data_IF_647998173153
#
_entry.id   IF_647998173153
#
_cell.length_a   1.000
_cell.length_b   1.000
_cell.length_c   1.000
_cell.angle_alpha   90.00
_cell.angle_beta   90.00
_cell.angle_gamma   90.00
#
_symmetry.space_group_name_H-M   'P 1'
#
loop_
_entity.id
_entity.type
_entity.pdbx_description
1 polymer ?
#
# COMPACT_ATOMS: atom_id res chain seq x y z
N UNK A 1 -5.91 36.63 21.83
CA UNK A 1 -6.65 35.78 21.14
C UNK A 1 -5.92 35.16 19.69
N UNK A 2 -5.57 35.86 18.97
CA UNK A 2 -4.67 35.34 17.66
C UNK A 2 -3.72 34.92 16.83
N UNK A 3 -3.22 34.75 18.09
CA UNK A 3 -1.66 34.18 18.48
C UNK A 3 -1.58 32.49 18.86
N UNK A 4 -2.68 32.35 19.87
CA UNK A 4 -3.07 30.98 20.01
C UNK A 4 -3.53 30.25 18.75
N UNK A 5 -4.34 30.62 18.55
CA UNK A 5 -5.23 29.80 17.55
C UNK A 5 -4.51 29.79 16.11
N UNK A 6 -3.46 30.52 16.02
CA UNK A 6 -2.29 30.65 14.81
C UNK A 6 -1.34 29.40 15.09
N UNK A 7 -1.52 29.19 16.15
CA UNK A 7 -0.27 27.94 16.30
C UNK A 7 -0.71 26.73 16.64
N UNK A 8 -2.05 27.02 16.88
CA UNK A 8 -3.08 25.49 16.80
C UNK A 8 -3.41 25.05 15.42
N UNK A 9 -3.34 26.06 13.86
CA UNK A 9 -3.69 25.93 12.95
C UNK A 9 -2.25 25.19 12.56
N UNK A 10 -1.04 26.17 12.57
CA UNK A 10 0.27 25.50 12.21
C UNK A 10 0.26 24.36 12.58
N UNK A 11 -0.09 23.69 14.06
CA UNK A 11 0.10 22.28 14.07
C UNK A 11 -1.03 21.50 13.65
N UNK A 12 -1.92 21.73 13.51
CA UNK A 12 -2.76 21.19 12.24
C UNK A 12 -2.21 20.72 11.39
N UNK A 13 -1.51 21.62 10.52
CA UNK A 13 -1.35 21.62 9.15
C UNK A 13 0.12 21.11 9.43
N UNK A 14 0.87 20.72 10.07
CA UNK A 14 2.17 20.25 10.57
C UNK A 14 1.48 18.45 10.52
N UNK A 15 0.67 17.97 11.53
CA UNK A 15 0.11 16.81 11.34
C UNK A 15 -0.69 16.40 10.44
N UNK A 16 -0.98 17.21 9.23
CA UNK A 16 -1.49 16.83 8.15
C UNK A 16 -0.36 16.58 6.52
N UNK A 17 0.16 17.25 6.44
CA UNK A 17 1.66 17.16 6.22
C UNK A 17 2.33 16.06 6.36
N UNK A 18 2.82 15.73 8.14
CA UNK A 18 3.40 14.09 8.36
C UNK A 18 2.21 12.82 7.80
N UNK A 19 0.75 12.80 7.87
CA UNK A 19 0.28 11.99 7.68
C UNK A 19 0.12 11.81 6.57
N UNK A 20 0.29 12.92 4.87
CA UNK A 20 0.45 12.47 3.80
C UNK A 20 1.50 12.45 3.09
N UNK A 21 2.47 12.83 3.93
CA UNK A 21 3.87 12.14 3.44
C UNK A 21 4.18 10.69 3.89
N UNK A 22 3.61 10.28 4.82
CA UNK A 22 3.37 8.54 5.74
C UNK A 22 2.93 7.77 4.29
N UNK A 23 1.21 8.68 3.86
CA UNK A 23 0.70 7.82 3.48
C UNK A 23 1.32 7.48 1.80
N UNK A 24 1.92 8.76 1.20
CA UNK A 24 2.28 8.68 -0.16
C UNK A 24 3.62 7.85 -0.57
N UNK A 25 4.56 7.98 1.22
CA UNK A 25 5.70 6.48 1.24
C UNK A 25 5.16 5.14 1.66
N UNK A 26 4.35 5.37 2.05
CA UNK A 26 3.72 3.73 2.08
C UNK A 26 2.70 2.86 1.56
N UNK A 27 1.18 3.98 1.61
CA UNK A 27 0.52 3.23 0.82
C UNK A 27 0.03 3.25 -0.78
N UNK A 28 0.77 4.65 -0.77
CA UNK A 28 0.33 4.85 -2.29
C UNK A 28 1.33 4.15 -3.55
N UNK A 29 2.35 3.46 -2.68
CA UNK A 29 3.18 2.55 -4.10
C UNK A 29 1.92 1.58 -4.17
N UNK A 30 1.50 0.86 -3.09
CA UNK A 30 0.11 -0.34 -3.51
C UNK A 30 -0.87 -0.30 -4.09
N UNK A 31 -1.56 1.13 -3.73
CA UNK A 31 -2.49 1.33 -4.51
C UNK A 31 -2.06 2.03 -6.55
N UNK A 32 -0.95 2.05 -6.39
CA UNK A 32 -0.26 2.23 -7.89
C UNK A 32 -0.08 1.06 -8.41
N UNK A 33 0.32 -0.18 -7.40
CA UNK A 33 0.74 -1.62 -7.93
C UNK A 33 -0.51 -2.35 -8.25
N UNK A 34 -1.55 -1.85 -7.15
CA UNK A 34 -3.56 -2.49 -7.94
C UNK A 34 -3.59 -1.96 -9.57
N UNK A 35 -3.16 -0.66 -9.52
CA UNK A 35 -3.50 0.30 -10.49
C UNK A 35 -3.23 -0.59 -12.13
N UNK A 36 -1.69 -0.96 -11.83
CA UNK A 36 -0.90 -1.46 -12.48
C UNK A 36 -1.42 -3.17 -12.84
N UNK A 37 -2.00 -3.71 -11.92
CA UNK A 37 -2.80 -4.66 -12.16
C UNK A 37 -3.78 -4.67 -12.65
N UNK A 38 -4.56 -3.98 -12.53
CA UNK A 38 -5.98 -3.39 -13.08
C UNK A 38 -5.50 -3.56 -14.62
N UNK A 39 -4.96 -2.89 -15.12
CA UNK A 39 -4.09 -2.44 -16.44
C UNK A 39 -3.55 -4.02 -16.41
N UNK A 40 -3.24 -4.94 -16.16
CA UNK A 40 -2.66 -6.24 -16.56
C UNK A 40 -3.88 -6.68 -17.11
N UNK A 41 -5.38 -6.68 -16.35
CA UNK A 41 -6.61 -7.98 -16.15
C UNK A 41 -6.90 -7.26 -17.70
N UNK A 42 -6.75 -5.79 -18.00
CA UNK A 42 -7.54 -5.41 -19.19
C UNK A 42 -6.79 -5.24 -20.38
N UNK A 43 -5.36 -5.66 -20.54
CA UNK A 43 -4.46 -6.14 -21.16
C UNK A 43 -5.02 -7.28 -22.46
N UNK A 44 -4.64 -6.84 -23.93
CA UNK A 44 -5.36 -7.76 -24.63
C UNK A 44 -4.95 -8.84 -24.91
N UNK A 45 -3.26 -8.37 -24.93
CA UNK A 45 -2.31 -9.77 -25.00
C UNK A 45 -1.46 -10.09 -23.78
N UNK A 46 -0.75 -10.92 -23.85
CA UNK A 46 0.03 -11.33 -23.00
C UNK A 46 1.75 -10.44 -22.71
N UNK A 47 2.37 -9.72 -23.52
CA UNK A 47 2.94 -8.97 -23.60
C UNK A 47 3.11 -7.33 -22.73
N UNK A 48 1.43 -7.03 -22.89
CA UNK A 48 1.38 -5.87 -21.85
C UNK A 48 0.86 -6.38 -20.96
N UNK A 49 0.00 -7.37 -20.68
CA UNK A 49 -0.15 -8.19 -19.45
C UNK A 49 0.85 -8.27 -17.98
N UNK A 50 2.21 -9.07 -19.08
CA UNK A 50 3.44 -9.19 -18.70
C UNK A 50 4.19 -7.40 -17.88
N UNK A 51 4.55 -6.73 -18.93
CA UNK A 51 4.48 -5.41 -18.74
C UNK A 51 3.66 -4.65 -17.34
N UNK A 52 2.92 -5.39 -17.27
CA UNK A 52 2.02 -4.23 -16.20
C UNK A 52 2.35 -5.13 -14.61
N UNK A 53 1.80 -6.23 -15.11
CA UNK A 53 2.16 -7.06 -13.90
C UNK A 53 3.82 -7.06 -13.53
N UNK A 54 4.90 -6.62 -14.50
CA UNK A 54 6.00 -6.35 -13.93
C UNK A 54 6.35 -5.25 -12.79
N UNK A 55 5.86 -3.92 -13.65
CA UNK A 55 5.48 -2.41 -12.68
C UNK A 55 4.55 -2.86 -11.51
N UNK A 56 3.60 -3.43 -11.29
CA UNK A 56 2.89 -3.47 -9.89
C UNK A 56 4.28 -4.86 -9.22
N UNK A 57 4.75 -5.88 -9.58
CA UNK A 57 5.71 -6.16 -8.79
C UNK A 57 6.90 -5.05 -7.96
N UNK A 58 7.26 -4.41 -8.70
CA UNK A 58 8.37 -3.11 -8.88
C UNK A 58 8.22 -2.56 -7.31
N UNK A 59 6.34 -2.30 -6.87
CA UNK A 59 5.84 -1.42 -6.05
C UNK A 59 5.36 -2.11 -4.87
N UNK A 60 5.31 -3.40 -5.20
CA UNK A 60 4.99 -4.27 -3.72
C UNK A 60 6.25 -4.51 -3.00
N UNK A 61 6.33 -4.56 -1.72
CA UNK A 61 7.41 -4.15 -0.32
C UNK A 61 7.88 -5.65 -0.69
N UNK A 62 9.50 -6.26 -0.79
CA UNK A 62 10.02 -7.04 -1.04
C UNK A 62 9.55 -8.56 0.05
N UNK A 63 9.15 -7.96 1.34
CA UNK A 63 8.86 -9.11 1.80
C UNK A 63 7.84 -8.76 3.51
N UNK A 64 7.70 -9.36 3.87
CA UNK A 64 6.89 -9.05 5.62
C UNK A 64 5.49 -9.14 5.21
N UNK A 65 4.51 -9.66 6.49
CA UNK A 65 3.03 -9.26 6.47
C UNK A 65 2.74 -7.77 7.16
N UNK A 66 1.81 -7.16 6.49
CA UNK A 66 1.70 -5.81 7.44
C UNK A 66 0.57 -6.03 8.36
N UNK A 67 -0.21 -6.78 8.36
CA UNK A 67 -1.11 -7.28 9.34
C UNK A 67 -0.23 -8.21 10.31
N UNK A 68 -0.22 -7.08 11.45
CA UNK A 68 0.21 -7.47 12.66
C UNK A 68 -0.33 -8.21 13.90
N UNK A 69 -1.91 -8.05 13.89
CA UNK A 69 -2.45 -8.87 14.99
C UNK A 69 -2.78 -10.02 14.72
N UNK A 70 -3.31 -10.30 13.01
CA UNK A 70 -3.36 -11.76 12.99
C UNK A 70 -2.99 -12.15 11.37
N UNK A 71 -1.81 -11.68 11.02
CA UNK A 71 -1.37 -12.14 9.52
C UNK A 71 -1.73 -13.72 9.32
N UNK A 72 -1.54 -13.34 7.72
CA UNK A 72 -2.83 -14.34 6.97
C UNK A 72 -1.53 -14.72 5.97
N UNK A 73 -1.17 -16.02 5.36
CA UNK A 73 -1.15 -16.07 4.34
C UNK A 73 -1.01 -15.20 2.76
N UNK A 74 -2.61 -14.50 2.31
CA UNK A 74 -3.18 -13.95 1.59
C UNK A 74 -2.35 -12.30 1.47
N UNK A 75 -1.82 -11.72 3.18
CA UNK A 75 -1.32 -10.46 3.46
C UNK A 75 -0.25 -10.49 3.06
N UNK A 76 0.38 -12.10 3.28
CA UNK A 76 2.23 -11.84 2.91
C UNK A 76 2.46 -11.35 1.65
N UNK A 77 3.55 -10.23 1.73
CA UNK A 77 3.94 -9.43 0.68
C UNK A 77 4.85 -10.30 -0.62
N UNK A 78 5.28 -11.24 0.49
CA UNK A 78 6.55 -12.09 -0.57
C UNK A 78 5.65 -13.18 -1.38
N UNK A 79 4.59 -13.89 -0.54
CA UNK A 79 3.94 -14.73 -1.24
C UNK A 79 2.71 -14.41 -2.06
N UNK A 80 2.73 -12.78 -1.98
CA UNK A 80 1.71 -11.88 -3.02
C UNK A 80 2.64 -11.84 -4.36
N UNK A 81 4.35 -11.37 -4.48
CA UNK A 81 5.02 -11.03 -5.18
C UNK A 81 5.41 -12.53 -5.97
N UNK A 82 5.76 -13.52 -5.29
CA UNK A 82 5.87 -14.64 -5.97
C UNK A 82 4.93 -15.66 -6.80
N UNK A 83 3.27 -14.86 -6.70
CA UNK A 83 2.32 -15.26 -7.14
C UNK A 83 2.52 -14.35 -8.60
N UNK A 84 2.65 -13.02 -8.43
CA UNK A 84 2.77 -12.23 -9.31
C UNK A 84 4.09 -12.43 -10.63
N UNK A 85 5.10 -13.27 -9.63
CA UNK A 85 6.34 -13.76 -10.59
C UNK A 85 6.20 -15.15 -11.55
N UNK A 86 5.36 -15.95 -10.76
CA UNK A 86 4.52 -16.81 -11.23
C UNK A 86 3.87 -16.70 -12.83
N UNK A 87 2.97 -15.49 -12.49
CA UNK A 87 2.21 -14.85 -13.56
C UNK A 87 3.12 -14.59 -15.06
N UNK A 88 4.11 -13.64 -14.68
CA UNK A 88 4.89 -13.06 -15.23
C UNK A 88 5.62 -14.18 -16.18
N UNK A 89 6.02 -15.23 -15.73
CA UNK A 89 6.68 -16.17 -16.31
C UNK A 89 5.38 -17.10 -17.31
N UNK A 90 4.36 -17.39 -16.70
CA UNK A 90 3.53 -18.26 -17.53
C UNK A 90 3.43 -16.82 -18.67
N UNK A 91 2.56 -15.70 -18.61
CA UNK A 91 2.32 -15.10 -19.63
C UNK A 91 3.66 -14.80 -20.56
N UNK A 92 4.96 -14.65 -20.41
CA UNK A 92 5.99 -14.75 -21.59
C UNK A 92 6.12 -16.50 -21.81
N UNK A 93 5.66 -17.27 -21.24
CA UNK A 93 5.97 -18.64 -21.89
C UNK A 93 4.66 -19.16 -23.08
N UNK A 94 3.96 -18.07 -23.37
CA UNK A 94 2.80 -17.76 -24.11
C UNK A 94 2.48 -16.85 -25.60
N UNK A 95 3.67 -16.28 -25.43
CA UNK A 95 4.08 -15.27 -26.01
C UNK A 95 4.36 -15.45 -27.25
N UNK A 96 4.36 -16.92 -27.50
CA UNK A 96 4.88 -17.87 -29.23
C UNK A 96 3.91 -18.68 -29.51
N UNK A 97 2.35 -18.39 -28.70
CA UNK A 97 1.20 -19.18 -29.28
C UNK A 97 0.51 -18.08 -30.06
N UNK A 98 0.00 -18.64 -30.92
CA UNK A 98 -0.56 -17.73 -31.97
C UNK A 98 -2.19 -17.41 -30.83
N UNK A 99 -2.45 -16.10 -31.17
CA UNK A 99 -3.08 -15.11 -30.58
C UNK A 99 -5.01 -15.37 -30.96
N UNK A 100 -5.10 -16.02 -31.86
CA UNK A 100 -6.40 -16.59 -32.28
C UNK A 100 -6.44 -17.57 -31.65
N UNK A 101 -5.95 -18.56 -31.03
CA UNK A 101 -6.28 -19.62 -30.84
C UNK A 101 -6.73 -19.71 -29.07
N UNK A 102 -8.20 -20.69 -29.23
CA UNK A 102 -8.45 -20.86 -27.92
C UNK A 102 -7.64 -21.01 -26.86
N UNK A 103 -6.40 -22.24 -26.84
CA UNK A 103 -5.20 -21.99 -25.77
C UNK A 103 -4.81 -20.60 -25.38
N UNK A 104 -4.59 -19.96 -25.87
CA UNK A 104 -4.19 -18.69 -25.97
C UNK A 104 -5.26 -17.81 -25.10
N UNK A 105 -6.55 -17.54 -25.35
CA UNK A 105 -7.41 -16.65 -24.90
C UNK A 105 -7.88 -17.19 -23.23
N UNK A 106 -7.59 -18.60 -23.30
CA UNK A 106 -8.41 -19.36 -22.12
C UNK A 106 -6.91 -19.37 -21.08
N UNK A 107 -5.95 -19.34 -21.61
CA UNK A 107 -4.73 -19.33 -20.66
C UNK A 107 -4.47 -17.35 -20.33
N UNK A 108 -5.09 -16.52 -21.19
CA UNK A 108 -5.01 -14.73 -20.70
C UNK A 108 -6.24 -14.58 -19.93
N UNK A 109 -7.63 -15.64 -19.52
CA UNK A 109 -8.64 -15.32 -19.02
C UNK A 109 -8.17 -16.23 -17.62
N UNK A 110 -7.53 -16.91 -17.49
CA UNK A 110 -7.33 -17.61 -16.27
C UNK A 110 -6.57 -16.82 -15.23
N UNK A 111 -5.46 -16.32 -16.03
CA UNK A 111 -4.27 -15.48 -15.49
C UNK A 111 -4.59 -13.91 -15.29
N UNK A 112 -5.92 -13.49 -16.10
CA UNK A 112 -7.03 -12.11 -15.38
C UNK A 112 -7.32 -12.69 -14.35
N UNK A 113 -8.06 -13.75 -13.95
CA UNK A 113 -9.09 -14.41 -12.77
C UNK A 113 -7.54 -14.39 -11.80
N UNK A 114 -6.26 -14.70 -11.32
CA UNK A 114 -5.45 -15.34 -10.52
C UNK A 114 -4.75 -13.74 -10.30
N UNK A 115 -4.64 -12.83 -11.57
CA UNK A 115 -4.29 -10.92 -10.90
C UNK A 115 -5.66 -10.75 -10.02
N UNK A 116 -7.05 -10.86 -10.07
CA UNK A 116 -7.94 -10.22 -9.57
C UNK A 116 -7.62 -10.87 -8.54
N UNK A 117 -7.64 -12.20 -8.13
CA UNK A 117 -7.54 -12.66 -6.29
C UNK A 117 -6.21 -11.91 -5.85
N UNK A 118 -5.09 -11.89 -6.47
CA UNK A 118 -3.75 -10.55 -5.85
C UNK A 118 -4.36 -9.38 -5.55
N UNK A 119 -4.76 -8.74 -6.70
CA UNK A 119 -5.75 -7.52 -6.27
C UNK A 119 -6.19 -7.43 -5.11
N UNK A 120 -6.84 -8.24 -4.64
CA UNK A 120 -8.04 -8.06 -2.96
C UNK A 120 -7.03 -8.30 -2.13
N UNK A 121 -6.03 -9.39 -2.11
CA UNK A 121 -5.03 -9.75 -1.30
C UNK A 121 -4.60 -8.52 -0.89
N UNK A 122 -4.24 -7.25 -2.04
CA UNK A 122 -3.17 -6.23 -1.76
C UNK A 122 -4.53 -5.34 -1.28
N UNK A 123 -5.58 -5.00 -1.59
CA UNK A 123 -6.21 -4.08 -0.55
C UNK A 123 -6.92 -4.88 0.64
N UNK A 124 -6.29 -5.88 1.02
CA UNK A 124 -6.39 -6.97 2.68
C UNK A 124 -5.58 -6.20 3.15
N UNK A 125 -4.35 -6.19 2.70
CA UNK A 125 -3.01 -6.22 3.10
C UNK A 125 -2.72 -4.31 3.56
N UNK A 126 -3.29 -3.65 2.91
CA UNK A 126 -2.86 -1.95 2.78
C UNK A 126 -3.56 -1.09 3.67
N UNK A 127 -4.84 -1.25 4.49
CA UNK A 127 -5.18 -0.84 5.45
C UNK A 127 -3.76 -0.56 6.62
N UNK A 128 -3.02 -2.14 7.16
CA UNK A 128 -2.51 -2.01 7.99
C UNK A 128 -0.96 -1.95 7.51
N UNK A 129 -0.88 -0.80 6.13
CA UNK A 129 0.54 -0.81 5.97
C UNK A 129 0.60 0.74 6.83
N UNK A 130 -0.31 1.28 6.61
CA UNK A 130 -0.57 3.08 7.43
C UNK A 130 -0.79 2.54 9.20
N UNK A 131 -1.55 1.66 9.25
CA UNK A 131 -1.87 1.86 10.68
C UNK A 131 -0.19 0.38 11.09
N UNK A 132 0.61 0.68 10.92
CA UNK A 132 1.35 -0.23 11.97
C UNK A 132 1.63 1.07 12.79
N UNK A 133 1.95 -0.58 14.03
CA UNK A 133 1.94 -0.02 15.54
C UNK A 133 2.69 1.01 15.80
N UNK A 134 3.94 1.71 15.27
CA UNK A 134 4.59 2.90 15.27
C UNK A 134 3.94 3.91 14.61
N UNK A 135 3.40 3.77 13.61
CA UNK A 135 2.68 4.83 13.01
C UNK A 135 1.37 5.45 14.40
N UNK A 136 0.44 4.10 14.89
CA UNK A 136 -0.24 4.42 15.60
C UNK A 136 0.00 4.96 17.04
N UNK A 137 1.30 4.96 17.71
CA UNK A 137 2.03 5.15 18.22
C UNK A 137 2.43 6.90 18.46
N UNK A 138 2.64 6.71 17.12
CA UNK A 138 3.37 8.19 17.07
C UNK A 138 2.35 9.11 16.97
N UNK A 139 0.90 8.77 16.24
CA UNK A 139 -0.28 9.49 16.03
C UNK A 139 -0.39 9.92 17.57
N UNK A 140 -0.89 9.03 18.18
CA UNK A 140 -1.48 9.16 20.07
C UNK A 140 -0.36 9.91 20.43
N UNK A 141 0.92 10.36 20.34
CA UNK A 141 2.13 10.52 21.12
C UNK A 141 1.40 12.17 20.17
N UNK A 142 1.69 12.70 19.13
CA UNK A 142 1.38 13.94 18.48
C UNK A 142 0.05 14.18 18.94
N UNK A 143 -1.12 13.46 18.71
CA UNK A 143 -2.14 14.72 19.53
C UNK A 143 -2.09 14.63 20.95
N UNK A 144 -1.83 14.23 22.02
CA UNK A 144 -1.63 14.16 23.57
C UNK A 144 -0.56 15.48 23.61
N UNK A 145 1.03 15.29 22.73
CA UNK A 145 1.53 16.43 22.98
C UNK A 145 1.21 17.67 23.55
N UNK A 146 0.14 18.29 23.06
CA UNK A 146 -0.39 20.24 23.46
C UNK A 146 -1.24 20.13 24.82
N UNK A 147 -1.57 19.04 25.25
CA UNK A 147 -1.47 18.53 26.74
C UNK A 147 -0.55 18.45 27.19
N UNK A 148 0.29 17.59 27.31
CA UNK A 148 1.32 17.67 28.03
C UNK A 148 2.45 18.74 27.99
N UNK A 149 2.63 19.72 27.05
CA UNK A 149 3.07 20.99 26.97
C UNK A 149 2.56 22.09 27.93
N UNK A 150 1.14 21.74 27.71
CA UNK A 150 0.28 22.58 28.54
C UNK A 150 0.54 22.28 30.42
N UNK A 151 0.49 21.24 30.34
CA UNK A 151 0.91 21.03 31.85
C UNK A 151 1.99 20.59 32.25
N UNK A 152 3.42 21.28 31.43
CA UNK A 152 5.02 21.26 32.05
C UNK A 152 5.09 22.73 31.97
N UNK A 153 4.20 23.37 31.36
CA UNK A 153 4.37 25.24 31.13
C UNK A 153 3.49 25.48 33.09
N UNK A 154 2.06 24.81 33.17
CA UNK A 154 1.95 25.03 34.57
C UNK A 154 2.48 24.72 35.76
N UNK A 155 3.19 23.58 35.50
CA UNK A 155 3.79 22.91 37.00
C UNK A 155 4.83 24.04 36.76
N UNK A 156 5.65 24.40 35.39
CA UNK A 156 6.82 25.28 36.04
C UNK A 156 6.39 26.47 36.64
N UNK A 157 5.19 27.27 36.39
CA UNK A 157 4.59 28.21 36.54
C UNK A 157 4.44 28.07 38.09
N UNK A 158 3.81 27.31 38.88
CA UNK A 158 3.42 27.18 40.23
C UNK A 158 5.19 26.67 40.90
N UNK A 159 5.96 27.00 40.41
CA UNK A 159 6.98 26.94 41.14
C UNK A 159 8.00 28.24 41.64
N UNK A 160 7.58 28.93 40.62
CA UNK A 160 7.53 30.17 40.81
C UNK A 160 6.91 31.23 41.97
#
# INVERSE_FOLDING_TARGET
MARRNLLMLVYFIVGIAIATAAYIQDVYPIERAIGFLSRAQSAGYSDDMARYAVEALLLIPREGNPVWLFPTIRTDFSLIRNDISSIIDRLRSISNVPHESAAYAQTLNDLRGKIAVLTNQLYEAMPYVIFKPINIVAALAYLISPFIVRKIINSAKRKK
#
